data_IF_673463715526
#
_entry.id   IF_673463715526
#
_cell.length_a   1.000
_cell.length_b   1.000
_cell.length_c   1.000
_cell.angle_alpha   90.00
_cell.angle_beta   90.00
_cell.angle_gamma   90.00
#
_symmetry.space_group_name_H-M   'P 1'
#
loop_
_entity.id
_entity.type
_entity.pdbx_description
1 polymer ?
#
# COMPACT_ATOMS: atom_id res chain seq x y z
N UNK A 1 -2.38 -9.43 21.59
CA UNK A 1 -1.54 -8.23 21.89
C UNK A 1 -0.14 -8.65 21.57
N UNK A 2 0.31 -9.61 22.19
CA UNK A 2 1.88 -10.24 22.09
C UNK A 2 1.91 -10.44 20.19
N UNK A 3 1.27 -11.30 20.13
CA UNK A 3 1.56 -11.39 18.37
C UNK A 3 1.61 -10.30 17.31
N UNK A 4 0.84 -9.50 18.10
CA UNK A 4 0.46 -7.92 16.97
C UNK A 4 2.01 -7.65 17.59
N UNK A 5 2.40 -7.33 18.38
CA UNK A 5 4.18 -6.35 19.05
C UNK A 5 4.97 -7.23 18.13
N UNK A 6 4.71 -8.68 17.96
CA UNK A 6 5.80 -9.84 17.59
C UNK A 6 5.69 -9.23 16.13
N UNK A 7 4.50 -9.17 15.24
CA UNK A 7 4.34 -8.59 14.48
C UNK A 7 4.88 -7.26 13.81
N UNK A 8 4.81 -6.49 14.37
CA UNK A 8 5.61 -5.05 14.22
C UNK A 8 6.82 -4.99 13.90
N UNK A 9 7.78 -5.84 15.31
CA UNK A 9 9.03 -5.55 15.66
C UNK A 9 9.80 -7.17 14.09
N UNK A 10 9.16 -7.81 13.69
CA UNK A 10 9.05 -8.37 12.74
C UNK A 10 8.91 -8.17 11.52
N UNK A 11 7.86 -6.71 11.17
CA UNK A 11 8.18 -6.34 10.23
C UNK A 11 9.29 -5.24 9.95
N UNK A 12 9.68 -4.22 11.02
CA UNK A 12 10.66 -3.38 11.48
C UNK A 12 11.72 -4.19 10.94
N UNK A 13 12.00 -5.21 11.35
CA UNK A 13 13.58 -5.90 11.00
C UNK A 13 13.68 -6.20 9.66
N UNK A 14 12.90 -6.90 9.03
CA UNK A 14 12.51 -7.03 7.56
C UNK A 14 12.68 -5.76 6.70
N UNK A 15 11.86 -4.99 7.22
CA UNK A 15 12.55 -3.23 6.08
C UNK A 15 13.52 -2.53 6.34
N UNK A 16 13.95 -2.59 8.02
CA UNK A 16 15.53 -2.70 8.12
C UNK A 16 16.20 -2.96 7.01
N UNK A 17 16.46 -4.45 6.85
CA UNK A 17 17.56 -5.38 5.85
C UNK A 17 16.94 -4.84 4.36
N UNK A 18 15.61 -4.99 4.30
CA UNK A 18 15.38 -5.16 3.02
C UNK A 18 15.07 -3.79 1.74
N UNK A 19 15.50 -2.90 2.71
CA UNK A 19 15.65 -1.50 2.15
C UNK A 19 17.20 -1.51 1.77
N UNK A 20 18.20 -1.45 2.24
CA UNK A 20 19.51 -1.35 1.85
C UNK A 20 19.73 -2.31 0.72
N UNK A 21 18.78 -3.43 0.66
CA UNK A 21 19.15 -4.65 -0.67
C UNK A 21 18.42 -3.65 -1.65
N UNK A 22 16.93 -3.46 -1.21
CA UNK A 22 16.29 -2.57 -2.61
C UNK A 22 17.21 -1.34 -3.18
N UNK A 23 17.42 -0.78 -2.39
CA UNK A 23 18.78 0.61 -2.49
C UNK A 23 19.75 0.24 -3.64
N UNK A 24 20.11 -0.63 -3.47
CA UNK A 24 20.72 -1.42 -3.95
C UNK A 24 20.97 -1.93 -5.35
N UNK A 25 19.44 -2.82 -5.12
CA UNK A 25 19.43 -2.99 -6.15
C UNK A 25 18.87 -2.39 -7.47
N UNK A 26 17.90 -1.18 -7.40
CA UNK A 26 17.48 0.00 -8.42
C UNK A 26 18.69 1.24 -8.44
N UNK A 27 19.66 1.05 -8.10
CA UNK A 27 21.64 1.51 -8.23
C UNK A 27 21.85 1.01 -9.17
N UNK A 28 21.87 -0.73 -9.16
CA UNK A 28 22.44 -1.60 -10.03
C UNK A 28 21.66 -1.26 -11.56
N UNK A 29 20.39 -1.59 -11.12
CA UNK A 29 19.84 -1.36 -12.63
C UNK A 29 19.74 0.09 -13.25
N UNK A 30 20.20 0.45 -12.65
CA UNK A 30 20.32 2.43 -13.25
C UNK A 30 19.13 2.87 -13.71
N UNK A 31 18.23 2.52 -12.57
CA UNK A 31 17.16 3.56 -12.06
C UNK A 31 17.42 4.41 -12.13
N UNK A 32 17.60 5.02 -12.53
CA UNK A 32 17.88 6.60 -12.15
C UNK A 32 16.22 7.07 -11.86
N UNK A 33 16.49 7.52 -10.55
CA UNK A 33 15.02 8.63 -10.24
C UNK A 33 14.74 9.95 -10.91
N UNK A 34 13.74 9.98 -11.13
CA UNK A 34 13.97 11.36 -12.28
C UNK A 34 14.18 12.16 -12.60
N UNK A 35 14.27 12.34 -14.69
CA UNK A 35 15.10 13.40 -15.11
C UNK A 35 14.44 14.70 -14.67
N UNK A 36 14.69 15.30 -13.79
CA UNK A 36 14.77 16.77 -12.77
C UNK A 36 15.08 17.63 -13.74
N UNK A 37 14.45 18.49 -14.04
CA UNK A 37 14.49 19.37 -14.98
C UNK A 37 15.78 20.25 -14.24
N UNK A 38 16.71 20.79 -14.86
CA UNK A 38 17.98 21.48 -14.55
C UNK A 38 17.87 22.61 -14.06
N UNK A 39 17.21 23.11 -13.18
CA UNK A 39 16.56 24.70 -12.48
C UNK A 39 17.06 25.00 -11.88
N UNK A 40 17.72 24.17 -11.02
CA UNK A 40 18.12 24.36 -9.11
C UNK A 40 18.97 23.51 -8.97
N UNK A 41 20.57 24.04 -9.34
CA UNK A 41 21.39 22.81 -8.13
C UNK A 41 21.42 22.45 -7.06
N UNK A 42 20.41 22.64 -6.36
CA UNK A 42 20.04 22.23 -5.17
C UNK A 42 19.34 20.74 -4.96
N UNK A 43 18.67 20.74 -6.29
CA UNK A 43 18.12 19.32 -6.29
C UNK A 43 19.05 18.14 -7.16
N UNK A 44 20.15 18.47 -7.54
CA UNK A 44 20.95 17.29 -7.71
C UNK A 44 21.22 16.51 -6.53
N UNK A 45 21.70 16.97 -5.30
CA UNK A 45 21.53 15.86 -3.96
C UNK A 45 20.77 15.00 -4.34
N UNK A 46 19.18 14.74 -4.50
CA UNK A 46 18.70 14.12 -4.51
C UNK A 46 18.30 13.30 -5.95
N UNK A 47 19.65 13.49 -6.70
CA UNK A 47 19.31 13.13 -8.33
C UNK A 47 20.30 11.56 -7.85
N UNK A 48 19.31 10.14 -7.49
CA UNK A 48 19.61 8.97 -7.54
C UNK A 48 19.21 8.22 -6.31
N UNK A 49 18.23 9.01 -5.37
CA UNK A 49 17.90 8.25 -4.26
C UNK A 49 15.96 7.59 -5.22
N UNK A 50 16.09 6.08 -5.04
CA UNK A 50 14.59 5.61 -5.57
C UNK A 50 13.87 5.85 -4.75
N UNK A 51 12.69 6.08 -5.81
CA UNK A 51 11.68 6.75 -5.72
C UNK A 51 10.42 6.20 -4.96
N UNK A 52 10.84 4.80 -4.84
CA UNK A 52 9.61 3.42 -4.92
C UNK A 52 10.08 2.74 -3.66
N UNK A 53 10.49 3.40 -2.46
CA UNK A 53 10.82 2.87 -1.30
C UNK A 53 9.43 2.08 -0.41
N UNK A 54 8.63 2.82 -0.77
CA UNK A 54 7.07 2.65 -0.43
C UNK A 54 6.94 1.08 -0.67
N UNK A 55 7.17 0.70 -1.89
CA UNK A 55 7.14 -0.98 -2.40
C UNK A 55 7.40 -1.62 -1.21
N UNK A 56 8.65 -1.88 -0.58
CA UNK A 56 9.29 -2.53 0.40
C UNK A 56 8.53 -2.82 1.96
N UNK A 57 7.80 -1.58 1.98
CA UNK A 57 7.16 -1.18 3.11
C UNK A 57 5.53 -2.10 3.02
N UNK A 58 5.25 -1.91 1.55
CA UNK A 58 3.96 -2.64 1.30
C UNK A 58 3.94 -4.04 1.39
N UNK A 59 5.10 -4.43 0.72
CA UNK A 59 5.45 -6.15 0.74
C UNK A 59 5.56 -6.59 1.76
N UNK A 60 6.73 -6.00 2.78
CA UNK A 60 7.16 -6.44 4.22
C UNK A 60 5.82 -6.06 5.37
N UNK A 61 4.79 -5.48 5.18
CA UNK A 61 3.80 -5.30 5.77
C UNK A 61 2.41 -6.32 5.48
N UNK A 62 2.36 -6.56 4.16
CA UNK A 62 1.20 -7.47 4.03
C UNK A 62 1.78 -8.73 4.27
N UNK A 63 3.13 -9.52 3.86
CA UNK A 63 3.59 -10.86 4.04
C UNK A 63 3.52 -11.38 5.61
N UNK A 64 4.32 -9.85 6.27
CA UNK A 64 4.49 -10.39 7.94
C UNK A 64 3.09 -10.14 8.31
N UNK A 65 1.88 -9.43 7.93
CA UNK A 65 0.66 -9.35 8.85
C UNK A 65 0.10 -10.81 8.29
N UNK A 66 -0.27 -10.62 7.18
CA UNK A 66 -0.54 -12.43 6.57
C UNK A 66 0.26 -13.75 7.37
N UNK A 67 1.00 -13.78 7.19
CA UNK A 67 2.20 -14.55 7.75
C UNK A 67 1.63 -14.75 9.26
N UNK A 68 1.97 -14.01 10.13
CA UNK A 68 0.79 -13.83 11.40
C UNK A 68 -0.42 -14.28 11.58
N UNK A 69 -1.19 -13.52 10.72
CA UNK A 69 -2.13 -13.98 11.12
C UNK A 69 -3.13 -15.27 10.67
N UNK A 70 -1.84 -16.10 9.73
CA UNK A 70 -2.20 -17.17 9.26
C UNK A 70 -1.16 -18.54 10.40
N UNK A 71 -0.66 -18.20 11.06
CA UNK A 71 0.22 -18.99 12.22
C UNK A 71 -0.52 -18.60 13.33
N UNK A 72 -1.02 -17.70 14.02
CA UNK A 72 -1.87 -17.47 15.19
C UNK A 72 -2.88 -17.66 14.99
N UNK A 73 -3.88 -18.64 13.76
CA UNK A 73 -5.03 -19.03 13.21
C UNK A 73 -6.41 -17.45 13.57
N UNK A 74 -5.54 -16.30 13.75
CA UNK A 74 -6.17 -15.06 13.44
C UNK A 74 -6.63 -14.55 12.13
N UNK A 75 -6.50 -15.08 11.23
CA UNK A 75 -7.27 -14.87 9.68
C UNK A 75 -8.98 -14.64 9.30
N UNK A 76 -8.97 -13.46 10.22
CA UNK A 76 -10.77 -13.62 9.84
C UNK A 76 -10.91 -12.92 8.61
N UNK A 77 -12.08 -12.68 8.37
CA UNK A 77 -12.65 -11.85 6.79
C UNK A 77 -12.29 -10.20 7.69
N UNK A 78 -12.64 -9.70 8.44
CA UNK A 78 -11.69 -8.26 8.57
C UNK A 78 -10.66 -7.87 8.59
N UNK A 79 -9.16 -8.85 9.05
CA UNK A 79 -7.53 -9.03 8.09
C UNK A 79 -7.75 -8.87 7.04
N UNK A 80 -8.36 -9.84 6.31
CA UNK A 80 -8.29 -9.96 5.12
C UNK A 80 -8.59 -9.27 4.11
N UNK A 81 -9.96 -8.62 4.36
CA UNK A 81 -9.97 -7.26 3.79
C UNK A 81 -9.23 -5.92 4.23
N UNK A 82 -8.92 -5.84 5.22
CA UNK A 82 -7.68 -4.80 5.48
C UNK A 82 -6.59 -4.85 4.66
N UNK A 83 -5.87 -6.55 4.68
CA UNK A 83 -4.93 -6.72 3.64
C UNK A 83 -4.99 -6.31 2.34
N UNK A 84 -6.50 -6.43 1.87
CA UNK A 84 -6.49 -6.51 0.68
C UNK A 84 -6.99 -4.99 0.46
N UNK A 85 -7.76 -4.06 1.07
CA UNK A 85 -7.60 -2.52 0.66
C UNK A 85 -6.18 -1.76 0.96
N UNK A 86 -4.99 -2.70 2.07
CA UNK A 86 -3.33 -1.91 2.05
C UNK A 86 -2.79 -2.39 0.40
N UNK A 87 -3.09 -3.81 -0.15
CA UNK A 87 -2.37 -3.86 -1.61
C UNK A 87 -3.39 -3.26 -2.62
N UNK A 88 -4.58 -2.88 -2.43
CA UNK A 88 -5.18 -2.09 -3.33
C UNK A 88 -4.68 -0.56 -3.45
N UNK A 89 -4.59 -0.12 -2.64
CA UNK A 89 -4.12 1.42 -2.60
C UNK A 89 -2.68 1.34 -2.30
N UNK A 90 -1.75 0.18 -2.41
CA UNK A 90 -0.42 -0.03 -2.17
C UNK A 90 -0.06 -0.03 -3.87
N UNK A 91 -0.98 -0.72 -5.23
CA UNK A 91 -1.13 -0.54 -5.91
C UNK A 91 -1.10 0.54 -6.67
N UNK A 92 -2.25 1.03 -6.21
CA UNK A 92 -2.35 2.85 -7.24
C UNK A 92 -1.51 3.19 -6.60
N UNK A 93 -0.54 3.55 -5.67
CA UNK A 93 0.87 4.11 -5.50
C UNK A 93 1.57 3.50 -6.15
N UNK A 94 2.00 2.51 -5.90
CA UNK A 94 3.34 1.93 -7.06
C UNK A 94 3.11 2.60 -9.04
N UNK A 95 2.07 2.11 -9.49
CA UNK A 95 1.29 3.09 -10.47
C UNK A 95 1.84 3.82 -10.96
N UNK A 96 1.50 4.51 -9.89
CA UNK A 96 1.51 6.59 -10.04
C UNK A 96 2.58 6.85 -10.14
N UNK A 97 4.25 5.92 -9.11
CA UNK A 97 5.37 5.75 -9.13
C UNK A 97 6.05 5.42 -10.68
N UNK A 98 5.35 4.37 -10.48
CA UNK A 98 6.03 3.82 -12.13
C UNK A 98 5.49 4.26 -12.97
N UNK A 99 4.99 5.10 -13.38
CA UNK A 99 4.48 5.90 -14.70
C UNK A 99 5.24 7.00 -14.74
N UNK A 100 5.81 7.37 -13.26
CA UNK A 100 6.69 8.45 -13.65
C UNK A 100 8.07 7.89 -13.28
N UNK A 101 8.52 7.18 -13.24
CA UNK A 101 10.09 6.32 -13.50
C UNK A 101 10.28 5.77 -14.52
N UNK A 102 8.95 5.10 -15.24
CA UNK A 102 9.36 3.99 -16.12
C UNK A 102 9.04 4.36 -17.70
N UNK A 103 7.65 5.36 -17.46
CA UNK A 103 7.05 5.85 -18.89
C UNK A 103 7.29 7.53 -18.93
N UNK A 104 8.42 7.82 -17.81
CA UNK A 104 8.40 9.50 -17.83
C UNK A 104 7.71 10.19 -17.69
N UNK A 105 6.47 9.91 -17.74
CA UNK A 105 5.61 11.20 -17.49
C UNK A 105 5.50 11.74 -16.10
N UNK A 106 6.00 13.13 -16.23
CA UNK A 106 6.20 13.99 -15.07
C UNK A 106 5.26 13.76 -14.01
N UNK A 107 3.88 13.85 -14.53
CA UNK A 107 2.45 13.88 -13.46
C UNK A 107 2.03 12.62 -12.98
N UNK A 108 2.49 11.55 -13.28
CA UNK A 108 2.16 10.01 -13.46
C UNK A 108 0.41 10.04 -13.45
N UNK A 109 -0.26 9.16 -12.76
CA UNK A 109 -1.71 9.09 -12.80
C UNK A 109 -1.97 10.41 -13.20
N UNK A 110 -3.33 10.85 -14.09
CA UNK A 110 -4.01 11.89 -13.74
C UNK A 110 -4.80 11.87 -12.22
N UNK A 111 -4.15 13.23 -11.45
CA UNK A 111 -5.53 13.22 -10.24
C UNK A 111 -6.79 12.91 -10.50
N UNK A 112 -7.67 12.93 -11.07
CA UNK A 112 -9.14 11.99 -11.58
C UNK A 112 -8.65 10.94 -11.70
N UNK A 113 -7.78 10.07 -12.24
CA UNK A 113 -8.22 9.39 -12.56
C UNK A 113 -7.21 8.23 -10.95
N UNK A 114 -6.75 8.53 -10.53
CA UNK A 114 -6.16 8.11 -8.78
C UNK A 114 -7.09 8.48 -8.18
N UNK A 115 -7.81 9.42 -7.73
CA UNK A 115 -8.86 9.41 -7.29
C UNK A 115 -10.29 9.31 -7.22
N UNK A 116 -10.76 8.50 -8.69
CA UNK A 116 -11.33 7.65 -9.20
C UNK A 116 -11.14 5.91 -8.72
N UNK A 117 -9.91 5.54 -8.67
CA UNK A 117 -9.14 4.40 -8.61
C UNK A 117 -9.11 4.47 -6.79
N UNK A 118 -9.16 5.56 -5.87
CA UNK A 118 -9.20 5.03 -4.42
C UNK A 118 -10.62 5.49 -4.15
N UNK A 119 -11.87 5.76 -4.76
CA UNK A 119 -13.53 5.88 -4.84
C UNK A 119 -13.66 4.24 -4.81
N UNK A 120 -13.21 4.19 -6.25
CA UNK A 120 -13.48 2.69 -6.46
C UNK A 120 -13.32 1.78 -5.30
N UNK A 121 -12.32 1.98 -5.12
CA UNK A 121 -11.69 0.69 -4.54
C UNK A 121 -12.07 0.85 -2.72
N UNK A 122 -12.49 1.96 -2.17
CA UNK A 122 -12.94 2.26 -1.23
C UNK A 122 -14.66 1.83 -1.37
N UNK A 123 -15.87 1.72 -2.27
CA UNK A 123 -16.73 1.70 -2.36
C UNK A 123 -16.58 0.07 -2.69
N UNK A 124 -16.28 -0.74 -3.60
CA UNK A 124 -15.38 -2.00 -3.13
C UNK A 124 -15.68 -2.53 -2.14
N UNK A 125 -14.87 -1.82 -1.11
CA UNK A 125 -14.36 -2.60 -0.01
C UNK A 125 -15.76 -2.27 1.07
N UNK A 126 -15.92 -1.06 1.13
CA UNK A 126 -17.58 -0.67 1.85
C UNK A 126 -18.67 -2.00 1.78
N UNK A 127 -18.76 -2.47 0.07
CA UNK A 127 -19.87 -3.50 -0.02
C UNK A 127 -19.55 -4.76 0.27
N UNK A 128 -18.26 -4.85 0.28
CA UNK A 128 -17.79 -6.46 0.28
C UNK A 128 -17.98 -6.54 2.09
N UNK A 129 -17.82 -5.59 3.21
CA UNK A 129 -17.40 -5.47 4.37
C UNK A 129 -18.84 -5.37 4.94
N UNK A 130 -19.63 -4.94 3.97
CA UNK A 130 -21.07 -4.77 4.19
C UNK A 130 -21.67 -6.30 4.03
N UNK A 131 -21.15 -6.96 2.68
CA UNK A 131 -21.87 -8.61 2.91
C UNK A 131 -21.31 -9.25 3.48
N UNK A 132 -19.96 -9.35 4.93
CA UNK A 132 -19.89 -9.56 5.63
C UNK A 132 -20.16 -9.55 7.10
N UNK A 133 -20.48 -8.59 7.38
CA UNK A 133 -21.38 -8.45 8.86
C UNK A 133 -22.83 -8.24 8.53
N UNK A 134 -23.70 -8.98 9.06
CA UNK A 134 -25.84 -8.08 9.55
C UNK A 134 -25.73 -6.49 10.03
N UNK A 135 -24.86 -5.85 10.16
CA UNK A 135 -24.68 -4.86 10.63
C UNK A 135 -24.56 -3.35 9.62
N UNK A 136 -25.14 -2.88 9.23
CA UNK A 136 -24.76 -1.58 8.35
C UNK A 136 -24.66 -0.19 9.33
N UNK A 137 -23.06 0.07 9.39
CA UNK A 137 -22.62 1.36 10.12
C UNK A 137 -22.89 2.69 9.10
N UNK A 138 -24.08 3.63 9.07
CA UNK A 138 -24.28 4.59 8.64
C UNK A 138 -23.91 5.55 9.58
N UNK A 139 -22.78 6.69 10.19
CA UNK A 139 -22.41 7.44 10.50
C UNK A 139 -22.81 7.29 11.66
N UNK A 140 -22.30 5.89 12.35
CA UNK A 140 -21.95 5.70 13.79
C UNK A 140 -23.42 4.92 14.10
N UNK A 141 -24.31 5.11 13.64
CA UNK A 141 -25.90 4.38 13.63
C UNK A 141 -25.49 2.76 12.96
N UNK A 142 -25.54 1.61 13.98
CA UNK A 142 -25.97 -0.02 13.65
C UNK A 142 -27.18 0.02 12.91
N UNK A 143 -27.67 0.04 11.49
CA UNK A 143 -28.82 -0.74 11.17
C UNK A 143 -28.99 -2.01 10.63
N UNK A 144 -29.67 -2.81 11.73
CA UNK A 144 -29.76 -4.02 11.29
C UNK A 144 -31.01 -4.23 9.85
N UNK A 145 -30.05 -5.26 8.63
CA UNK A 145 -30.60 -5.42 7.51
C UNK A 145 -31.27 -5.94 7.76
N UNK A 146 -32.75 -6.04 8.30
CA UNK A 146 -33.39 -7.26 8.56
C UNK A 146 -33.59 -8.44 7.45
N UNK A 147 -34.07 -9.27 7.64
CA UNK A 147 -34.74 -10.81 6.81
C UNK A 147 -34.76 -10.01 5.11
N UNK A 148 -35.00 -9.30 4.40
CA UNK A 148 -34.59 -9.39 3.52
C UNK A 148 -32.81 -9.38 2.53
N UNK A 149 -32.20 -9.61 3.23
CA UNK A 149 -31.10 -9.83 2.61
C UNK A 149 -30.49 -11.48 3.36
#
# INVERSE_FOLDING_TARGET
MISSISAGVLAFLLTLIGIPAFIRFYQKAQITGQQMHEDVKQHQAKAGTPTMGGLVFLIVAVVVSFLVALFTQQLTNNVGMILFILVLFGLVGFLDDFLKVFCKINEGLNPKQKLALQLLGGVIFYLFYERGGDMLSVFGYQVHLGIFY
#
